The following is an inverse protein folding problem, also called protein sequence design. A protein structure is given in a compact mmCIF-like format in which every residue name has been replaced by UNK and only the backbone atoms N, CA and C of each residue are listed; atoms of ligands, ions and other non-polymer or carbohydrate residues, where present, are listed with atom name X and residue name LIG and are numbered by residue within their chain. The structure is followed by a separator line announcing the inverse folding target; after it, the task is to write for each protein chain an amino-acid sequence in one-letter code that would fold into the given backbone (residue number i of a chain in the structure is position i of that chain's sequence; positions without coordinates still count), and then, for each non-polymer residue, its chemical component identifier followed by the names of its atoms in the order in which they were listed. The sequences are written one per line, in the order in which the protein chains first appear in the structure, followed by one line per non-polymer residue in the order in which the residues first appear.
data_IF_316895529884
#
_entry.id   IF_316895529884
#
_cell.length_a   1.000
_cell.length_b   1.000
_cell.length_c   1.000
_cell.angle_alpha   90.00
_cell.angle_beta   90.00
_cell.angle_gamma   90.00
#
_symmetry.space_group_name_H-M   'P 1'
#
loop_
_entity.id
_entity.type
_entity.pdbx_description
1 polymer ?
#
# COMPACT_ATOMS: atom_id res chain seq x y z
N UNK A 1 35.46 37.33 30.47
CA UNK A 1 34.61 37.95 29.37
C UNK A 1 35.61 36.43 28.27
N UNK A 2 36.76 36.61 28.41
CA UNK A 2 36.87 35.30 26.70
C UNK A 2 36.42 34.47 26.92
N UNK A 3 35.71 33.72 28.21
CA UNK A 3 35.18 31.95 28.22
C UNK A 3 33.58 32.15 27.39
N UNK A 4 33.23 33.29 27.59
CA UNK A 4 31.64 33.60 27.02
C UNK A 4 31.74 33.95 25.37
N UNK A 5 32.82 34.26 24.65
CA UNK A 5 32.87 34.22 23.84
C UNK A 5 33.03 33.06 23.38
N UNK A 6 33.88 32.36 23.36
CA UNK A 6 34.02 30.82 23.37
C UNK A 6 33.17 29.75 23.18
N UNK A 7 32.46 30.15 24.13
CA UNK A 7 31.00 28.99 24.18
C UNK A 7 29.84 29.26 23.31
N UNK A 8 29.90 30.90 23.18
CA UNK A 8 28.54 31.39 21.97
C UNK A 8 29.37 30.86 20.47
N UNK A 9 30.54 31.00 20.29
CA UNK A 9 31.33 30.75 18.83
C UNK A 9 31.00 29.20 18.61
N UNK A 10 30.80 28.21 19.70
CA UNK A 10 30.53 26.79 19.59
C UNK A 10 29.59 26.43 19.04
N UNK A 11 28.36 27.53 20.24
CA UNK A 11 27.11 27.27 20.18
C UNK A 11 26.61 27.59 18.56
N UNK A 12 27.18 28.42 18.25
CA UNK A 12 26.28 28.92 16.86
C UNK A 12 26.92 28.15 15.29
N UNK A 13 27.91 27.68 15.99
CA UNK A 13 29.26 26.73 15.10
C UNK A 13 28.03 25.38 14.51
N UNK A 14 27.80 24.67 15.94
CA UNK A 14 26.70 23.50 15.82
C UNK A 14 25.64 23.65 15.64
N UNK A 15 25.05 24.95 15.31
CA UNK A 15 23.23 25.26 15.27
C UNK A 15 23.24 25.36 13.48
N UNK A 16 24.48 26.53 13.22
CA UNK A 16 24.96 26.38 11.85
C UNK A 16 24.96 24.95 11.03
N UNK A 17 25.47 24.39 11.68
CA UNK A 17 25.73 22.64 11.35
C UNK A 17 24.82 21.90 11.42
N UNK A 18 23.37 22.63 11.95
CA UNK A 18 22.48 21.67 12.05
C UNK A 18 21.66 22.17 11.45
N UNK A 19 21.44 23.35 11.11
CA UNK A 19 20.82 23.96 10.13
C UNK A 19 20.90 23.88 8.55
N UNK A 20 22.16 23.14 8.25
CA UNK A 20 22.80 22.99 6.96
C UNK A 20 22.71 21.42 6.71
N UNK A 21 22.55 20.55 7.98
CA UNK A 21 22.12 18.98 7.93
C UNK A 21 20.78 18.88 7.83
N UNK A 22 19.85 20.30 8.28
CA UNK A 22 18.78 19.82 7.71
C UNK A 22 18.15 19.52 6.68
N UNK A 23 17.95 18.79 5.97
CA UNK A 23 17.55 18.39 4.43
C UNK A 23 16.35 19.56 4.38
N UNK A 24 16.51 20.01 3.08
CA UNK A 24 15.42 20.96 3.02
C UNK A 24 14.11 20.52 2.54
N UNK A 25 13.26 20.89 3.37
CA UNK A 25 11.61 20.41 4.04
C UNK A 25 11.13 20.42 2.58
N UNK A 26 11.56 20.23 1.12
CA UNK A 26 10.76 20.54 -0.21
C UNK A 26 9.34 19.26 -0.09
N UNK A 27 8.58 19.43 -0.63
CA UNK A 27 7.53 18.82 -1.30
C UNK A 27 8.12 17.23 -2.11
N UNK A 28 8.10 16.26 -2.30
CA UNK A 28 8.46 15.37 -3.29
C UNK A 28 7.31 14.99 -4.28
N UNK A 29 8.36 14.40 -5.18
CA UNK A 29 6.89 14.10 -6.13
C UNK A 29 6.48 12.31 -5.99
N UNK A 30 5.00 11.90 -5.62
CA UNK A 30 5.09 10.86 -5.49
C UNK A 30 3.98 9.83 -6.71
N UNK A 31 4.54 8.51 -7.17
CA UNK A 31 3.60 8.28 -8.25
C UNK A 31 2.75 6.83 -7.31
N UNK A 32 1.73 7.24 -7.67
CA UNK A 32 0.75 6.26 -7.20
C UNK A 32 0.22 5.11 -8.11
N UNK A 33 0.25 4.17 -8.05
CA UNK A 33 -0.14 2.78 -9.17
C UNK A 33 -1.03 2.23 -8.23
N UNK A 34 -2.69 2.45 -8.70
CA UNK A 34 -3.52 1.13 -7.82
C UNK A 34 -3.85 0.01 -9.31
N UNK A 35 -2.72 -1.05 -9.19
CA UNK A 35 -2.97 -2.50 -10.21
C UNK A 35 -4.19 -3.16 -10.02
N UNK A 36 -5.33 -2.68 -9.35
CA UNK A 36 -6.37 -3.07 -9.27
C UNK A 36 -7.58 -2.75 -9.49
N UNK A 37 -8.95 -3.25 -10.63
CA UNK A 37 -10.05 -2.58 -10.47
C UNK A 37 -11.08 -2.66 -9.54
N UNK A 38 -10.85 -2.59 -8.20
CA UNK A 38 -11.70 -2.94 -7.39
C UNK A 38 -11.88 -2.01 -6.58
N UNK A 39 -12.95 -1.18 -5.98
CA UNK A 39 -13.26 -0.08 -5.16
C UNK A 39 -13.09 -0.11 -4.07
N UNK A 40 -13.22 -0.99 -3.21
CA UNK A 40 -12.40 -0.69 -1.58
C UNK A 40 -11.13 -0.59 -2.14
N UNK A 41 -10.39 -1.12 -2.61
CA UNK A 41 -8.53 -0.99 -2.85
C UNK A 41 -8.49 0.52 -3.03
N UNK A 42 -9.05 1.13 -4.35
CA UNK A 42 -8.65 2.42 -4.11
C UNK A 42 -9.15 3.16 -3.46
N UNK A 43 -10.49 3.01 -2.56
CA UNK A 43 -10.73 3.58 -1.22
C UNK A 43 -10.11 4.10 -0.74
N UNK A 44 -9.85 2.70 0.00
CA UNK A 44 -8.11 2.99 1.02
C UNK A 44 -7.01 3.49 0.48
N UNK A 45 -6.37 3.32 -1.06
CA UNK A 45 -5.09 3.62 -1.43
C UNK A 45 -5.68 5.11 -1.65
N UNK A 46 -6.64 5.67 -2.19
CA UNK A 46 -6.72 7.14 -1.76
C UNK A 46 -6.86 7.58 -0.82
N UNK A 47 -7.17 7.54 0.14
CA UNK A 47 -7.13 7.66 1.54
C UNK A 47 -5.73 8.21 2.14
N UNK A 48 -4.92 7.14 1.74
CA UNK A 48 -3.65 7.19 1.96
C UNK A 48 -3.13 8.59 1.35
N UNK A 49 -3.14 8.36 -0.16
CA UNK A 49 -2.49 9.66 -0.91
C UNK A 49 -3.26 10.67 -0.51
N UNK A 50 -4.28 10.68 -0.59
CA UNK A 50 -4.80 12.24 0.03
C UNK A 50 -4.09 12.63 1.56
N UNK A 51 -3.72 11.72 2.33
CA UNK A 51 -3.07 12.41 3.35
C UNK A 51 -1.82 12.99 2.84
N UNK A 52 -1.22 12.15 2.05
CA UNK A 52 0.43 12.52 1.66
C UNK A 52 0.14 14.08 1.00
N UNK A 53 -0.83 14.31 0.03
CA UNK A 53 -1.13 15.34 -0.25
C UNK A 53 -2.09 16.30 -0.03
N UNK A 54 -2.17 16.59 1.39
CA UNK A 54 -2.92 17.88 2.18
C UNK A 54 -2.37 17.39 3.36
N UNK A 55 -1.59 16.17 3.73
CA UNK A 55 -0.84 16.27 5.22
C UNK A 55 0.47 17.03 5.32
N UNK A 56 1.13 17.48 6.38
CA UNK A 56 2.10 18.75 6.71
C UNK A 56 2.71 18.82 5.94
N UNK A 57 3.20 18.96 4.79
CA UNK A 57 3.80 19.72 3.82
C UNK A 57 3.00 20.00 2.06
N UNK A 58 2.81 18.78 2.31
CA UNK A 58 1.56 18.44 1.00
C UNK A 58 2.61 18.04 -0.10
N UNK A 59 2.61 16.79 -0.53
CA UNK A 59 3.38 16.19 -1.65
C UNK A 59 2.69 16.64 -2.53
N UNK A 60 3.06 16.18 -3.86
CA UNK A 60 3.16 16.21 -5.27
C UNK A 60 2.64 14.80 -5.84
N UNK A 61 1.36 14.57 -5.93
CA UNK A 61 0.79 12.99 -5.81
C UNK A 61 0.26 12.71 -7.12
N UNK A 62 0.82 11.67 -8.32
CA UNK A 62 0.02 11.33 -9.44
C UNK A 62 0.03 9.91 -8.98
N UNK A 63 -1.42 9.53 -8.95
CA UNK A 63 -2.23 8.67 -8.82
C UNK A 63 -2.74 7.77 -9.98
N UNK A 64 -1.76 6.51 -11.05
CA UNK A 64 -2.54 6.06 -11.75
C UNK A 64 -3.55 5.38 -11.20
N UNK A 65 -5.16 5.05 -11.41
CA UNK A 65 -6.09 3.99 -10.89
C UNK A 65 -7.24 3.73 -11.96
N UNK A 66 -7.76 2.60 -12.05
CA UNK A 66 -8.90 2.13 -13.35
C UNK A 66 -9.96 3.44 -12.57
N UNK A 67 -9.83 3.60 -11.60
CA UNK A 67 -11.31 4.28 -11.04
C UNK A 67 -11.57 6.42 -10.83
N UNK A 68 -10.17 6.48 -11.95
CA UNK A 68 -9.83 8.08 -12.60
C UNK A 68 -11.05 8.98 -12.63
N UNK A 69 -11.71 9.59 -11.48
CA UNK A 69 -12.14 10.38 -11.75
C UNK A 69 -12.50 11.28 -12.86
N UNK A 70 -13.50 11.04 -13.97
CA UNK A 70 -13.10 12.39 -15.20
C UNK A 70 -13.40 14.19 -14.63
N UNK A 71 -14.30 13.75 -13.79
CA UNK A 71 -15.01 15.14 -12.83
C UNK A 71 -13.82 16.70 -12.24
N UNK A 72 -12.68 16.16 -12.02
CA UNK A 72 -11.76 16.71 -11.36
C UNK A 72 -10.15 16.86 -12.22
N UNK A 73 -9.96 17.54 -13.25
CA UNK A 73 -8.77 18.06 -13.22
C UNK A 73 -8.89 18.69 -11.73
N UNK A 74 -7.95 18.30 -11.09
CA UNK A 74 -7.76 19.20 -9.90
C UNK A 74 -7.04 20.51 -10.39
N UNK A 75 -8.04 21.19 -10.53
CA UNK A 75 -7.87 23.07 -10.40
C UNK A 75 -8.90 23.31 -9.27
N UNK A 76 -7.93 22.62 -7.77
CA UNK A 76 -8.67 23.23 -6.56
C UNK A 76 -7.31 22.16 -5.66
N UNK A 77 -6.18 22.47 -5.51
CA UNK A 77 -5.55 22.16 -4.27
C UNK A 77 -3.84 23.02 -4.80
N UNK A 78 -4.54 24.58 -5.46
CA UNK A 78 -3.50 25.17 -5.36
C UNK A 78 -4.19 27.09 -5.84
N UNK A 79 -5.03 27.72 -4.53
CA UNK A 79 -4.97 29.04 -4.85
C UNK A 79 -3.97 29.79 -5.38
N UNK A 80 -3.60 29.64 -5.93
CA UNK A 80 -2.54 30.62 -6.64
C UNK A 80 -1.07 30.53 -6.08
N UNK A 81 -0.61 29.87 -5.43
CA UNK A 81 0.68 29.31 -5.20
C UNK A 81 1.67 28.68 -5.87
N UNK A 82 2.93 29.55 -5.93
CA UNK A 82 4.17 28.76 -6.84
C UNK A 82 4.81 27.17 -6.52
N UNK A 83 4.43 26.31 -7.52
CA UNK A 83 5.30 24.98 -7.53
C UNK A 83 4.75 24.06 -6.61
N UNK A 84 4.27 23.08 -6.20
CA UNK A 84 4.14 22.14 -5.33
C UNK A 84 2.37 21.81 -4.68
N UNK A 85 1.59 22.22 -4.89
CA UNK A 85 0.24 21.79 -4.40
C UNK A 85 -0.66 20.80 -5.47
N UNK A 86 -0.39 19.29 -5.67
CA UNK A 86 -1.29 18.93 -6.72
C UNK A 86 -1.09 17.28 -6.44
N UNK A 87 -2.52 16.93 -6.21
CA UNK A 87 -2.85 15.22 -6.73
C UNK A 87 -3.89 15.33 -7.79
N UNK A 88 -3.41 14.10 -8.84
CA UNK A 88 -4.32 14.09 -10.24
C UNK A 88 -4.27 12.45 -9.80
N UNK A 89 -5.06 12.32 -10.57
CA UNK A 89 -5.51 10.86 -11.26
C UNK A 89 -5.80 10.89 -12.25
N UNK A 90 -4.97 9.67 -12.98
CA UNK A 90 -4.92 9.65 -14.28
C UNK A 90 -5.01 8.24 -14.31
N UNK A 91 -6.03 7.72 -15.80
CA UNK A 91 -7.12 6.69 -15.64
C UNK A 91 -6.02 5.57 -16.21
N UNK A 92 -6.04 4.15 -15.58
CA UNK A 92 -5.19 2.77 -15.67
C UNK A 92 -6.47 2.13 -16.26
N UNK A 93 -6.12 1.80 -17.49
CA UNK A 93 -6.81 0.72 -18.49
C UNK A 93 -6.28 -0.92 -17.91
N UNK A 94 -6.66 -1.46 -17.46
CA UNK A 94 -6.11 -2.98 -17.49
C UNK A 94 -6.60 -3.97 -18.18
N UNK A 95 -7.28 -3.80 -18.99
CA UNK A 95 -8.13 -4.57 -19.91
C UNK A 95 -8.72 -5.63 -18.72
N UNK A 96 -8.97 -5.51 -17.74
CA UNK A 96 -9.70 -6.23 -16.82
C UNK A 96 -11.05 -6.15 -16.47
N UNK A 97 -12.00 -6.68 -16.52
CA UNK A 97 -13.61 -5.93 -15.61
C UNK A 97 -13.20 -5.49 -14.59
N UNK A 98 -13.68 -4.64 -14.29
CA UNK A 98 -13.87 -4.31 -12.82
C UNK A 98 -14.77 -4.81 -12.31
N UNK A 99 -14.50 -5.31 -10.49
CA UNK A 99 -15.10 -5.88 -9.62
C UNK A 99 -16.41 -4.97 -9.43
N UNK A 100 -17.06 -3.82 -10.37
CA UNK A 100 -18.39 -3.73 -9.33
C UNK A 100 -19.06 -3.92 -9.99
N UNK A 101 -20.06 -4.14 -8.89
CA UNK A 101 -21.96 -4.75 -9.19
C UNK A 101 -21.31 -6.64 -9.46
N UNK A 102 -20.54 -6.82 -9.44
CA UNK A 102 -20.47 -8.89 -9.59
C UNK A 102 -21.03 -9.41 -9.02
N UNK A 103 -21.73 -10.35 -9.95
CA UNK A 103 -22.60 -11.10 -9.72
C UNK A 103 -22.33 -12.33 -8.35
N UNK A 104 -23.33 -12.07 -7.47
CA UNK A 104 -23.01 -13.03 -5.99
C UNK A 104 -22.72 -14.27 -6.25
N UNK A 105 -23.38 -15.11 -7.34
CA UNK A 105 -23.24 -16.79 -7.66
C UNK A 105 -21.41 -16.24 -7.78
N UNK A 106 -21.16 -15.42 -8.91
CA UNK A 106 -19.88 -15.65 -9.31
C UNK A 106 -18.82 -15.04 -8.46
N UNK A 107 -18.74 -13.98 -7.34
CA UNK A 107 -18.31 -13.61 -6.29
C UNK A 107 -18.31 -14.65 -5.17
N UNK A 108 -19.26 -15.59 -4.84
CA UNK A 108 -19.04 -16.97 -3.90
C UNK A 108 -17.86 -18.52 -4.91
N UNK A 109 -18.41 -18.49 -6.33
CA UNK A 109 -17.77 -19.42 -7.03
C UNK A 109 -16.40 -19.04 -7.22
N UNK A 110 -15.62 -17.87 -7.08
CA UNK A 110 -14.31 -17.13 -7.49
C UNK A 110 -13.75 -16.96 -6.01
N UNK A 111 -14.37 -16.37 -4.81
CA UNK A 111 -13.78 -15.80 -3.76
C UNK A 111 -14.13 -17.03 -2.12
N UNK A 112 -14.74 -17.85 -2.34
CA UNK A 112 -15.24 -18.82 -1.50
C UNK A 112 -14.17 -20.08 -1.10
N UNK A 113 -14.12 -20.08 -2.26
CA UNK A 113 -13.04 -21.58 -2.30
C UNK A 113 -11.51 -20.43 -2.24
N UNK A 114 -10.49 -20.90 -1.63
CA UNK A 114 -9.08 -20.52 -1.62
C UNK A 114 -8.55 -21.04 -2.35
N UNK A 115 -8.22 -21.92 -2.90
CA UNK A 115 -7.65 -22.70 -4.02
C UNK A 115 -8.23 -21.75 -5.04
N UNK A 116 -9.03 -21.34 -5.36
CA UNK A 116 -9.13 -20.47 -6.79
C UNK A 116 -8.65 -19.39 -6.65
N UNK A 117 -9.06 -18.96 -5.14
CA UNK A 117 -9.05 -17.33 -4.73
C UNK A 117 -7.59 -17.15 -5.37
N UNK A 118 -6.46 -17.77 -4.31
CA UNK A 118 -5.11 -17.50 -4.81
C UNK A 118 -4.62 -17.46 -6.46
N UNK A 119 -4.80 -18.39 -7.20
CA UNK A 119 -4.66 -18.65 -8.56
C UNK A 119 -5.24 -17.14 -9.16
N UNK A 120 -6.48 -16.87 -9.18
CA UNK A 120 -7.03 -15.79 -9.84
C UNK A 120 -6.62 -14.17 -9.05
N UNK A 121 -6.23 -14.02 -8.21
CA UNK A 121 -5.52 -12.90 -7.71
C UNK A 121 -3.99 -12.66 -7.52
N UNK A 122 -3.27 -14.07 -8.09
CA UNK A 122 -1.81 -13.83 -9.05
C UNK A 122 -1.88 -13.50 -10.44
N UNK A 123 -3.00 -14.35 -11.02
CA UNK A 123 -3.08 -14.19 -12.55
C UNK A 123 -3.53 -12.23 -12.62
N UNK A 124 -4.21 -11.87 -11.80
CA UNK A 124 -4.62 -10.34 -12.08
C UNK A 124 -3.73 -9.43 -11.86
N UNK A 125 -2.98 -9.95 -10.93
CA UNK A 125 -1.69 -9.10 -9.97
C UNK A 125 -0.75 -9.30 -11.76
N UNK A 126 -0.37 -10.75 -11.88
CA UNK A 126 0.28 -10.59 -13.06
C UNK A 126 -0.16 -9.61 -14.45
N UNK A 127 -1.18 -9.92 -14.71
CA UNK A 127 -1.57 -9.28 -15.77
C UNK A 127 -1.67 -7.88 -16.08
N UNK A 128 -1.68 -7.17 -14.61
CA UNK A 128 -1.59 -6.06 -14.59
C UNK A 128 -0.56 -5.28 -14.80
N UNK A 129 0.64 -6.22 -13.89
CA UNK A 129 2.04 -5.71 -14.19
C UNK A 129 2.65 -5.76 -15.23
N UNK A 130 2.26 -6.91 -16.07
CA UNK A 130 2.65 -7.09 -18.10
C UNK A 130 2.07 -5.30 -18.35
N UNK A 131 0.87 -5.28 -17.91
CA UNK A 131 0.49 -3.73 -18.39
C UNK A 131 1.35 -2.73 -18.00
N UNK A 132 1.87 -2.61 -17.03
CA UNK A 132 2.53 -1.53 -16.29
C UNK A 132 4.13 -2.20 -17.14
N UNK A 133 4.31 -3.13 -17.08
CA UNK A 133 5.86 -2.87 -17.71
C UNK A 133 5.83 -2.31 -19.55
N UNK A 134 4.70 -2.31 -20.37
CA UNK A 134 4.72 -2.11 -20.83
C UNK A 134 4.40 -0.17 -21.46
N UNK A 135 3.72 0.16 -20.31
CA UNK A 135 3.80 1.58 -19.74
C UNK A 135 4.96 1.95 -19.40
N UNK A 136 5.76 1.51 -19.18
CA UNK A 136 6.86 1.76 -18.11
C UNK A 136 7.96 2.38 -19.71
N UNK A 137 8.06 1.02 -20.48
CA UNK A 137 8.81 1.03 -21.47
C UNK A 137 8.11 1.67 -22.76
N UNK A 138 7.05 2.35 -22.75
CA UNK A 138 6.75 3.54 -23.70
C UNK A 138 6.80 4.81 -23.00
N UNK A 139 7.81 4.78 -21.71
CA UNK A 139 8.27 6.14 -21.16
C UNK A 139 6.85 6.91 -20.86
N UNK A 140 5.74 6.01 -20.17
CA UNK A 140 4.33 6.95 -19.46
C UNK A 140 4.90 6.99 -18.03
N UNK A 141 6.17 6.99 -17.68
CA UNK A 141 6.62 7.48 -16.03
C UNK A 141 7.69 8.27 -16.25
N UNK A 142 7.78 8.82 -17.42
CA UNK A 142 9.70 9.32 -17.87
C UNK A 142 9.47 10.87 -17.74
N UNK A 143 8.02 11.11 -17.30
CA UNK A 143 7.83 12.98 -17.35
C UNK A 143 8.08 13.61 -16.19
N UNK A 144 8.45 12.93 -15.34
CA UNK A 144 8.65 13.25 -13.61
C UNK A 144 9.07 12.72 -13.01
N UNK A 145 10.27 13.27 -12.11
CA UNK A 145 11.17 12.97 -11.65
C UNK A 145 10.44 12.20 -10.30
N UNK A 146 10.23 10.92 -10.42
CA UNK A 146 9.35 10.56 -9.01
C UNK A 146 10.66 10.68 -7.76
N UNK A 147 10.47 10.91 -6.92
CA UNK A 147 11.30 10.28 -5.66
C UNK A 147 11.06 9.28 -5.35
N UNK A 148 9.55 8.78 -5.14
CA UNK A 148 8.62 7.60 -4.01
C UNK A 148 7.75 7.16 -4.74
N UNK A 149 7.28 5.41 -5.14
CA UNK A 149 6.41 5.01 -5.39
C UNK A 149 5.69 4.12 -4.65
N UNK A 150 4.50 4.48 -5.00
CA UNK A 150 3.50 4.08 -3.73
C UNK A 150 2.28 2.70 -4.82
N UNK A 151 2.54 1.87 -4.15
CA UNK A 151 1.99 0.63 -5.24
C UNK A 151 0.51 -0.28 -4.60
N UNK A 152 -0.11 -0.88 -4.36
CA UNK A 152 -0.95 -1.50 -3.91
C UNK A 152 -0.22 -2.98 -4.21
N UNK A 153 -0.28 -3.61 -2.70
CA UNK A 153 0.04 -5.10 -2.79
C UNK A 153 -0.73 -5.97 -2.78
N UNK A 154 -1.11 -6.42 -3.91
CA UNK A 154 -2.26 -7.68 -4.15
C UNK A 154 -2.10 -8.46 -3.71
N UNK A 155 -1.35 -9.75 -4.66
CA UNK A 155 -1.09 -10.92 -4.18
C UNK A 155 -0.08 -11.45 -5.00
N UNK A 156 0.71 -10.28 -5.62
CA UNK A 156 2.04 -10.44 -6.31
C UNK A 156 2.96 -9.71 -6.13
N UNK A 157 4.55 -9.29 -5.89
CA UNK A 157 5.51 -8.14 -5.83
C UNK A 157 5.56 -7.55 -7.05
N UNK A 158 5.24 -8.47 -8.28
CA UNK A 158 5.32 -7.69 -9.38
C UNK A 158 5.13 -6.19 -9.80
N UNK A 159 4.55 -5.47 -9.17
CA UNK A 159 4.27 -4.08 -9.07
C UNK A 159 5.21 -3.21 -8.52
N UNK A 160 6.20 -4.18 -7.50
CA UNK A 160 7.80 -3.20 -7.00
C UNK A 160 8.57 -2.77 -8.40
N UNK A 161 8.59 -3.80 -9.35
CA UNK A 161 9.50 -3.44 -10.18
C UNK A 161 9.44 -2.05 -10.91
N UNK A 162 8.46 -1.41 -11.18
CA UNK A 162 8.57 0.06 -11.01
C UNK A 162 9.73 0.29 -10.36
N UNK A 163 9.76 0.34 -8.97
CA UNK A 163 10.82 1.13 -8.35
C UNK A 163 12.25 0.92 -8.96
N UNK A 164 12.36 0.09 -9.07
CA UNK A 164 14.01 -0.28 -10.30
C UNK A 164 13.97 0.38 -11.32
N UNK A 165 12.96 0.37 -12.24
CA UNK A 165 12.22 1.05 -13.78
C UNK A 165 12.76 2.78 -13.43
N UNK A 166 12.62 3.05 -12.45
CA UNK A 166 12.52 4.73 -11.93
C UNK A 166 14.25 5.29 -11.35
N UNK A 167 14.82 3.89 -11.22
CA UNK A 167 16.47 4.31 -10.76
C UNK A 167 15.84 4.11 -8.98
N UNK A 168 15.66 2.96 -8.42
CA UNK A 168 15.75 2.38 -7.46
C UNK A 168 15.12 3.27 -6.15
N UNK A 169 13.90 3.79 -6.84
CA UNK A 169 13.73 5.17 -5.75
C UNK A 169 12.97 4.25 -4.59
N UNK A 170 12.43 4.83 -3.24
CA UNK A 170 12.10 3.92 -2.58
C UNK A 170 10.29 3.92 -2.67
N UNK A 171 10.27 2.55 -2.36
CA UNK A 171 8.91 1.82 -2.43
C UNK A 171 7.65 1.85 -1.55
N UNK A 172 7.10 2.00 -1.24
CA UNK A 172 5.92 2.23 -0.39
C UNK A 172 4.26 1.31 -0.51
N UNK A 173 4.32 0.14 0.21
CA UNK A 173 3.47 -0.69 -0.10
C UNK A 173 2.23 -0.31 0.77
N UNK A 174 1.05 0.20 0.23
CA UNK A 174 -0.43 -0.39 0.97
C UNK A 174 -1.34 -1.25 0.61
N UNK A 175 -1.61 -1.75 1.52
CA UNK A 175 -2.86 -3.18 2.16
C UNK A 175 -4.32 -2.43 2.65
N UNK A 176 -5.00 -2.93 1.57
CA UNK A 176 -6.28 -2.52 1.69
C UNK A 176 -7.09 -3.28 2.90
N UNK A 177 -6.75 -4.81 3.74
CA UNK A 177 -6.84 -5.60 4.51
C UNK A 177 -5.68 -5.90 5.06
N UNK A 178 -6.31 -6.70 6.25
CA UNK A 178 -5.01 -7.56 7.03
C UNK A 178 -4.30 -8.29 5.94
N UNK A 179 -3.27 -8.58 5.67
CA UNK A 179 -2.02 -9.11 4.94
C UNK A 179 -2.03 -10.91 5.25
N UNK A 180 -2.75 -11.71 4.15
CA UNK A 180 -2.63 -13.00 4.20
C UNK A 180 -0.95 -13.43 4.53
N UNK A 181 -0.74 -14.30 5.69
CA UNK A 181 0.76 -14.22 6.39
C UNK A 181 1.75 -15.17 5.80
N UNK A 182 1.29 -15.69 4.40
CA UNK A 182 2.02 -16.42 3.33
C UNK A 182 2.39 -15.36 2.45
N UNK A 183 1.71 -14.18 1.99
CA UNK A 183 2.26 -13.08 1.24
C UNK A 183 3.05 -11.88 2.11
N UNK A 184 2.60 -11.93 3.15
CA UNK A 184 3.37 -11.09 4.78
C UNK A 184 4.99 -11.34 4.67
N UNK A 185 4.87 -12.71 4.63
CA UNK A 185 6.33 -13.07 4.86
C UNK A 185 6.92 -13.00 3.27
N UNK A 186 6.41 -13.70 2.36
CA UNK A 186 6.86 -13.50 1.06
C UNK A 186 7.42 -11.25 1.03
N UNK A 187 6.58 -10.90 1.23
CA UNK A 187 6.81 -9.18 1.29
C UNK A 187 7.68 -8.41 1.55
N UNK A 188 7.39 -8.63 3.10
CA UNK A 188 8.16 -8.25 4.18
C UNK A 188 9.49 -9.54 4.84
N UNK A 189 9.54 -10.13 4.73
CA UNK A 189 10.14 -11.07 5.18
C UNK A 189 10.31 -11.98 6.42
N UNK A 190 8.91 -11.97 7.06
CA UNK A 190 8.05 -12.32 7.73
C UNK A 190 7.30 -12.26 8.33
N UNK A 191 6.24 -13.19 9.36
CA UNK A 191 4.69 -13.16 9.16
C UNK A 191 4.90 -13.72 10.56
N UNK A 192 3.42 -14.08 11.24
CA UNK A 192 3.28 -14.52 12.58
C UNK A 192 2.84 -15.59 12.46
N UNK A 193 3.53 -16.73 12.75
CA UNK A 193 3.96 -18.24 13.12
C UNK A 193 2.31 -18.93 13.01
N UNK A 194 2.09 -19.99 11.91
CA UNK A 194 1.17 -20.14 11.71
C UNK A 194 0.10 -21.41 12.73
N UNK A 195 1.63 -21.31 13.76
CA UNK A 195 1.47 -22.23 15.07
C UNK A 195 0.36 -21.63 16.30
N UNK A 196 0.20 -20.77 16.08
CA UNK A 196 -0.45 -19.21 16.89
C UNK A 196 -0.76 -18.25 16.45
N UNK A 197 -0.78 -17.96 15.16
CA UNK A 197 -1.67 -17.01 14.32
C UNK A 197 -2.28 -17.84 13.38
N UNK A 198 -4.00 -17.43 13.26
CA UNK A 198 -4.67 -17.80 12.63
C UNK A 198 -4.27 -17.37 10.97
N UNK A 199 -4.36 -17.82 9.72
CA UNK A 199 -4.34 -17.49 8.40
C UNK A 199 -5.69 -16.45 8.27
N UNK A 200 -5.75 -15.94 7.29
CA UNK A 200 -6.49 -14.95 6.52
C UNK A 200 -7.93 -15.66 6.24
N UNK A 201 -8.42 -16.54 6.05
CA UNK A 201 -9.01 -17.62 5.85
C UNK A 201 -9.27 -18.77 6.64
N UNK A 202 -8.83 -18.76 8.21
CA UNK A 202 -8.80 -19.66 8.86
C UNK A 202 -10.27 -19.96 9.34
N UNK A 203 -11.01 -20.98 10.08
CA UNK A 203 -12.70 -20.97 10.48
C UNK A 203 -12.74 -20.97 11.79
N UNK A 204 -11.67 -20.72 11.97
CA UNK A 204 -10.95 -20.15 13.75
C UNK A 204 -10.34 -19.11 13.73
N UNK A 205 -10.60 -17.80 14.93
CA UNK A 205 -9.84 -17.06 15.69
C UNK A 205 -8.67 -17.47 16.24
N UNK A 206 -8.07 -18.45 16.59
CA UNK A 206 -7.24 -18.64 17.39
C UNK A 206 -6.78 -20.60 17.05
N UNK A 207 -5.34 -21.03 16.80
CA UNK A 207 -5.63 -22.48 16.78
C UNK A 207 -5.10 -22.74 18.23
N UNK A 208 -5.98 -23.05 19.09
CA UNK A 208 -6.28 -23.07 20.27
C UNK A 208 -5.82 -24.92 20.96
N UNK A 209 -6.15 -25.47 19.56
CA UNK A 209 -6.07 -27.07 19.99
C UNK A 209 -4.43 -27.57 18.75
N UNK A 210 -3.89 -28.53 19.19
CA UNK A 210 -3.07 -29.12 18.56
C UNK A 210 -3.41 -29.68 16.91
N UNK A 211 -4.91 -30.11 17.02
CA UNK A 211 -5.61 -30.47 15.47
C UNK A 211 -6.25 -28.91 14.49
N UNK A 212 -6.14 -27.94 15.03
CA UNK A 212 -6.47 -26.57 14.39
C UNK A 212 -4.74 -25.31 14.42
N UNK A 213 -3.70 -25.82 14.74
CA UNK A 213 -2.50 -25.20 14.55
C UNK A 213 -1.90 -26.45 13.40
N UNK A 214 -2.17 -27.89 13.31
CA UNK A 214 -2.09 -28.42 12.34
C UNK A 214 -2.05 -28.31 11.22
N UNK A 215 -4.17 -27.96 10.95
CA UNK A 215 -4.58 -27.65 9.86
C UNK A 215 -4.67 -25.87 9.39
N UNK A 216 -3.80 -25.41 10.13
CA UNK A 216 -3.40 -23.94 9.89
C UNK A 216 -2.04 -23.91 8.96
N UNK A 217 -1.44 -24.79 10.03
CA UNK A 217 0.24 -24.53 9.33
C UNK A 217 0.33 -25.75 8.02
N UNK A 218 -0.91 -26.47 7.62
CA UNK A 218 -0.89 -27.09 6.59
C UNK A 218 -1.56 -26.26 5.84
N UNK A 219 -2.76 -25.55 5.85
CA UNK A 219 -3.08 -24.55 5.25
C UNK A 219 -2.30 -23.41 4.89
N UNK A 220 -0.98 -22.82 5.67
CA UNK A 220 -0.52 -21.92 5.21
C UNK A 220 0.41 -22.18 4.21
N UNK A 221 1.19 -23.82 4.20
CA UNK A 221 2.30 -24.21 3.33
C UNK A 221 1.25 -24.21 1.92
N UNK A 222 0.28 -25.02 2.04
CA UNK A 222 -0.32 -25.51 0.58
C UNK A 222 -0.81 -23.59 0.14
N UNK A 223 -1.20 -22.63 0.90
CA UNK A 223 -1.50 -21.29 0.20
C UNK A 223 0.27 -20.72 -0.69
N UNK A 224 0.99 -21.16 0.55
CA UNK A 224 2.55 -20.42 -0.40
C UNK A 224 2.97 -21.40 -1.70
N UNK A 225 2.61 -22.62 -1.43
CA UNK A 225 3.06 -23.33 -2.41
C UNK A 225 1.89 -22.69 -3.66
N UNK A 226 0.95 -22.54 -3.50
CA UNK A 226 0.09 -22.58 -4.89
C UNK A 226 0.60 -20.93 -5.31
N UNK A 227 0.66 -20.06 -4.38
CA UNK A 227 1.16 -18.92 -4.80
C UNK A 227 2.31 -18.83 -5.70
N UNK A 228 3.62 -19.54 -5.24
CA UNK A 228 4.85 -19.94 -5.84
C UNK A 228 4.46 -20.59 -7.21
N UNK A 229 3.42 -21.40 -7.33
CA UNK A 229 3.38 -22.20 -8.62
C UNK A 229 2.32 -21.04 -9.44
N UNK A 230 1.93 -20.40 -9.36
CA UNK A 230 1.16 -19.30 -10.09
C UNK A 230 2.10 -18.34 -10.65
N UNK A 231 3.49 -18.16 -10.05
CA UNK A 231 3.79 -16.96 -10.29
C UNK A 231 5.46 -17.39 -11.08
N UNK A 232 5.53 -18.79 -11.08
CA UNK A 232 6.78 -19.44 -11.22
C UNK A 232 7.55 -19.22 -12.82
N UNK A 233 6.04 -18.43 -13.76
CA UNK A 233 7.02 -17.72 -14.89
C UNK A 233 7.34 -16.21 -14.79
N UNK A 234 7.22 -15.85 -13.72
CA UNK A 234 7.12 -14.07 -13.77
C UNK A 234 8.61 -14.62 -13.04
N UNK A 235 9.32 -13.38 -13.81
CA UNK A 235 10.75 -12.60 -13.41
C UNK A 235 10.54 -11.87 -11.91
N UNK A 236 10.84 -12.52 -11.31
CA UNK A 236 11.03 -12.29 -9.43
C UNK A 236 12.45 -11.34 -9.50
N UNK A 237 12.93 -11.79 -10.24
CA UNK A 237 14.80 -11.30 -10.16
C UNK A 237 14.61 -9.43 -9.85
N UNK A 238 13.57 -9.14 -10.54
CA UNK A 238 13.49 -7.54 -10.54
C UNK A 238 12.58 -6.95 -9.55
N UNK A 239 12.00 -7.66 -8.84
CA UNK A 239 11.38 -7.53 -7.10
C UNK A 239 12.08 -6.81 -5.65
N UNK A 240 11.16 -5.20 -5.48
CA UNK A 240 12.19 -4.59 -4.45
C UNK A 240 11.11 -4.64 -3.51
N UNK A 241 11.76 -4.59 -2.53
CA UNK A 241 11.37 -4.99 -1.10
C UNK A 241 10.45 -3.21 -0.37
N UNK A 242 10.16 -3.28 0.11
CA UNK A 242 9.20 -1.72 0.33
C UNK A 242 10.02 -1.13 1.79
N UNK A 243 10.38 0.26 1.53
CA UNK A 243 10.94 0.92 2.68
C UNK A 243 10.13 1.29 3.73
N UNK A 244 8.41 1.21 3.57
CA UNK A 244 7.35 1.31 4.53
C UNK A 244 6.21 0.87 3.78
N UNK A 245 5.08 -0.19 4.31
CA UNK A 245 4.18 -0.74 4.30
C UNK A 245 2.91 -0.22 5.47
N UNK A 246 1.62 0.45 4.14
CA UNK A 246 0.64 0.30 5.34
C UNK A 246 -0.50 0.14 4.80
N UNK A 247 -1.16 -0.70 6.17
CA UNK A 247 -2.01 -1.86 5.94
C UNK A 247 -3.22 -1.52 6.77
N UNK A 248 -4.00 -1.44 5.97
CA UNK A 248 -5.88 -1.38 6.87
C UNK A 248 -6.12 -2.09 8.15
N UNK A 249 -5.50 -2.15 8.92
CA UNK A 249 -5.72 -3.24 10.28
C UNK A 249 -5.57 -1.64 11.16
N UNK A 250 -6.03 -2.05 12.59
CA UNK A 250 -5.68 -1.48 14.04
C UNK A 250 -5.67 -2.51 14.99
N UNK A 251 -4.78 -2.45 15.79
CA UNK A 251 -4.40 -3.19 17.11
C UNK A 251 -6.00 -3.35 18.04
N UNK A 252 -7.03 -2.59 17.95
CA UNK A 252 -7.67 -2.49 18.58
C UNK A 252 -9.23 -4.00 18.64
N UNK A 253 -9.17 -4.19 17.04
CA UNK A 253 -9.79 -5.06 16.47
C UNK A 253 -9.12 -6.54 16.00
N UNK A 254 -7.60 -6.13 16.04
CA UNK A 254 -6.71 -7.63 15.61
C UNK A 254 -6.41 -8.43 16.83
N UNK A 255 -5.70 -8.98 16.37
CA UNK A 255 -4.87 -9.95 17.09
C UNK A 255 -4.06 -9.95 17.59
N UNK A 256 -3.20 -8.96 18.63
CA UNK A 256 -2.20 -8.74 18.84
C UNK A 256 -0.77 -10.15 19.00
N UNK A 257 -0.39 -9.50 17.28
CA UNK A 257 0.44 -10.64 17.14
C UNK A 257 2.04 -9.51 16.72
N UNK A 258 3.55 -10.42 16.43
CA UNK A 258 4.18 -9.84 16.39
C UNK A 258 4.43 -8.81 15.11
N UNK A 259 5.06 -7.71 14.97
CA UNK A 259 4.68 -6.82 13.46
C UNK A 259 5.86 -6.62 13.31
N UNK A 260 6.39 -6.33 11.82
CA UNK A 260 7.82 -5.66 11.36
C UNK A 260 7.82 -4.20 11.57
N UNK A 261 8.54 -4.07 11.64
CA UNK A 261 8.85 -2.13 11.87
C UNK A 261 8.37 -1.47 10.64
N UNK A 262 8.55 -2.03 8.94
CA UNK A 262 8.13 -0.92 8.20
C UNK A 262 6.58 -1.63 8.28
N UNK A 263 5.70 -1.77 8.85
CA UNK A 263 4.41 -2.38 8.88
C UNK A 263 3.78 -1.05 9.54
N UNK A 264 2.68 -0.52 8.85
CA UNK A 264 2.12 0.86 9.96
C UNK A 264 0.84 0.08 9.45
N UNK A 265 0.17 0.43 10.71
CA UNK A 265 -1.34 0.22 10.64
C UNK A 265 -1.78 1.03 10.68
N UNK A 266 -2.71 2.11 9.45
CA UNK A 266 -3.30 2.78 9.45
C UNK A 266 -5.07 2.77 9.23
N UNK A 267 -5.74 1.71 10.01
CA UNK A 267 -7.20 0.77 9.76
C UNK A 267 -8.03 2.22 10.07
N UNK A 268 -9.06 2.21 8.81
CA UNK A 268 -9.91 3.22 9.15
C UNK A 268 -9.79 5.02 8.65
N UNK A 269 -8.42 4.60 7.92
CA UNK A 269 -8.13 5.92 7.29
C UNK A 269 -9.17 6.53 6.36
N UNK A 270 -9.72 5.85 5.34
CA UNK A 270 -10.68 5.91 4.65
C UNK A 270 -12.05 6.53 5.01
N UNK A 271 -12.52 6.04 6.48
CA UNK A 271 -13.49 6.30 7.08
C UNK A 271 -14.44 8.10 7.30
N UNK A 272 -15.23 8.26 6.71
CA UNK A 272 -15.83 9.97 7.26
C UNK A 272 -15.72 9.93 8.99
N UNK A 273 -15.21 10.83 9.18
CA UNK A 273 -15.34 11.44 10.81
C UNK A 273 -16.68 10.92 11.27
N UNK A 274 -16.98 10.46 12.77
CA UNK A 274 -18.03 9.76 13.21
C UNK A 274 -19.05 11.29 13.05
N UNK A 275 -20.37 10.85 12.57
CA UNK A 275 -21.09 11.89 13.04
C UNK A 275 -21.84 11.80 14.27
N UNK A 276 -22.37 12.44 15.36
CA UNK A 276 -23.30 12.30 16.44
C UNK A 276 -24.19 11.10 16.22
N UNK A 277 -24.28 10.27 16.93
CA UNK A 277 -25.75 9.47 17.10
C UNK A 277 -26.84 9.95 17.36
N UNK A 278 -27.63 9.90 16.46
CA UNK A 278 -29.42 10.67 16.46
C UNK A 278 -29.84 10.23 17.89
N UNK A 279 -30.45 11.08 18.53
CA UNK A 279 -31.11 11.43 19.76
C UNK A 279 -32.37 10.54 19.68
N UNK A 280 -32.29 9.65 20.58
CA UNK A 280 -33.90 8.67 20.33
C UNK A 280 -34.71 9.40 20.84
N UNK A 281 -35.32 9.94 19.72
CA UNK A 281 -36.81 11.06 20.17
C UNK A 281 -37.44 9.89 20.80
N UNK A 282 -37.95 9.96 21.47
CA UNK A 282 -39.15 9.50 23.00
C UNK A 282 -40.03 9.27 22.10
N UNK A 283 -40.40 7.90 22.19
CA UNK A 283 -41.68 7.21 21.56
C UNK A 283 -43.25 7.58 22.34
#
# INVERSE_FOLDING_TARGET
MRWVTKQCAATALTISVLCAVTPSLTAVNVLAIEPLPARSHWTFMRAVLMAMATGGRGHNVTAYTPFASSSVVTAGVCNGGPSGCGYVEIPLRLDVPDKVALDVRTAVADFADQWRFVGIAVNKSLTACGRLDQMAAAGHFSRVQYDVVVVELVSSECSSRLSGVLGEVPLVYVFPSPIASWVEAKALGTSPGPSYASRLFARYATPDTLGRRLENAYGWTVMAALQWFHERGDDQAGYRKPSVTFVNTDPTVEKSVPVVQNMIGVGGVHLPPPEPIPSVSNF
#
